data_IF_860193497948
#
_entry.id   IF_860193497948
#
_cell.length_a   1.000
_cell.length_b   1.000
_cell.length_c   1.000
_cell.angle_alpha   90.00
_cell.angle_beta   90.00
_cell.angle_gamma   90.00
#
_symmetry.space_group_name_H-M   'P 1'
#
loop_
_entity.id
_entity.type
_entity.pdbx_description
1 polymer ?
#
# COMPACT_ATOMS: atom_id res chain seq x y z
N UNK A 1 8.69 19.89 -19.87
CA UNK A 1 8.88 18.87 -19.67
C UNK A 1 9.05 17.70 -20.69
N UNK A 2 10.38 17.02 -21.07
CA UNK A 2 10.04 16.67 -22.63
C UNK A 2 9.07 15.50 -22.38
N UNK A 3 8.27 14.76 -24.16
CA UNK A 3 7.18 14.24 -23.63
C UNK A 3 7.59 12.88 -23.01
N UNK A 4 8.98 12.45 -23.22
CA UNK A 4 8.67 11.40 -22.47
C UNK A 4 9.15 11.27 -20.89
N UNK A 5 9.42 12.72 -20.02
CA UNK A 5 9.07 12.90 -18.81
C UNK A 5 7.72 12.75 -18.86
N UNK A 6 6.68 13.07 -19.26
CA UNK A 6 5.07 13.54 -18.88
C UNK A 6 4.97 11.81 -19.04
N UNK A 7 5.42 10.91 -19.81
CA UNK A 7 4.85 9.83 -20.03
C UNK A 7 5.22 9.05 -18.88
N UNK A 8 6.54 8.97 -18.15
CA UNK A 8 7.10 8.76 -17.33
C UNK A 8 6.48 9.05 -16.06
N UNK A 9 5.90 9.91 -15.96
CA UNK A 9 4.92 10.48 -14.73
C UNK A 9 3.94 9.88 -14.99
N UNK A 10 2.98 9.79 -16.06
CA UNK A 10 1.70 9.04 -16.29
C UNK A 10 1.71 7.99 -15.53
N UNK A 11 2.33 7.16 -16.60
CA UNK A 11 3.00 5.25 -15.93
C UNK A 11 3.15 5.19 -14.60
N UNK A 12 4.09 6.17 -14.42
CA UNK A 12 4.37 5.94 -12.65
C UNK A 12 2.99 6.55 -11.81
N UNK A 13 2.19 7.40 -12.01
CA UNK A 13 0.71 7.38 -11.51
C UNK A 13 -0.03 6.54 -11.52
N UNK A 14 -0.38 6.37 -12.59
CA UNK A 14 -1.50 5.27 -13.07
C UNK A 14 -1.30 3.93 -12.88
N UNK A 15 0.38 3.16 -13.07
CA UNK A 15 0.68 1.78 -11.79
C UNK A 15 0.61 2.16 -10.47
N UNK A 16 0.20 3.35 -10.00
CA UNK A 16 -0.04 2.77 -8.26
C UNK A 16 -1.38 3.01 -7.95
N UNK A 17 -2.25 3.14 -9.07
CA UNK A 17 -3.79 2.89 -9.34
C UNK A 17 -4.06 1.28 -9.27
N UNK A 18 -3.28 0.73 -10.15
CA UNK A 18 -3.73 -1.12 -10.73
C UNK A 18 -3.78 -1.61 -9.86
N UNK A 19 -4.82 -2.54 -9.12
CA UNK A 19 -4.97 -3.33 -8.09
C UNK A 19 -3.84 -4.63 -8.24
N UNK A 20 -3.36 -4.97 -7.33
CA UNK A 20 -2.40 -5.55 -6.98
C UNK A 20 -2.68 -7.29 -6.34
N UNK A 21 -1.99 -8.67 -6.08
CA UNK A 21 -2.60 -9.46 -5.46
C UNK A 21 -1.67 -9.18 -4.07
N UNK A 22 -2.83 -9.20 -3.55
CA UNK A 22 -1.81 -8.76 -1.75
C UNK A 22 -0.63 -9.63 -1.28
N UNK A 23 -1.06 -11.24 -1.50
CA UNK A 23 -0.31 -12.06 -1.57
C UNK A 23 0.94 -12.27 -2.57
N UNK A 24 0.87 -11.31 -3.45
CA UNK A 24 2.03 -11.42 -4.65
C UNK A 24 2.96 -9.98 -4.46
N UNK A 25 3.85 -11.22 -3.37
CA UNK A 25 5.13 -10.09 -3.04
C UNK A 25 6.43 -9.90 -3.64
N UNK A 26 5.73 -10.43 -5.37
CA UNK A 26 7.19 -10.43 -5.95
C UNK A 26 7.30 -9.11 -6.88
N UNK A 27 8.51 -8.79 -7.11
CA UNK A 27 9.10 -7.52 -8.10
C UNK A 27 8.71 -7.97 -9.10
N UNK A 28 8.17 -7.37 -9.77
CA UNK A 28 7.67 -7.36 -11.61
C UNK A 28 8.97 -7.06 -12.07
N UNK A 29 9.41 -8.12 -13.00
CA UNK A 29 10.40 -8.22 -13.54
C UNK A 29 10.70 -7.09 -14.81
N UNK A 30 11.80 -6.48 -15.59
CA UNK A 30 11.65 -5.78 -16.36
C UNK A 30 10.72 -5.58 -17.31
N UNK A 31 10.61 -7.00 -18.02
CA UNK A 31 9.99 -7.35 -19.12
C UNK A 31 8.47 -7.19 -18.60
N UNK A 32 8.32 -7.94 -17.72
CA UNK A 32 6.46 -7.31 -17.26
C UNK A 32 6.68 -5.28 -16.98
N UNK A 33 7.30 -5.40 -16.53
CA UNK A 33 7.13 -3.61 -16.58
C UNK A 33 7.41 -2.99 -17.88
N UNK A 34 7.58 -3.70 -18.51
CA UNK A 34 8.28 -2.88 -20.36
C UNK A 34 6.80 -3.23 -21.21
N UNK A 35 5.91 -4.37 -20.86
CA UNK A 35 4.91 -4.99 -21.18
C UNK A 35 3.53 -4.06 -21.20
N UNK A 36 3.27 -4.12 -19.43
CA UNK A 36 2.37 -2.61 -18.78
C UNK A 36 3.12 -1.36 -19.34
N UNK A 37 4.04 -0.69 -19.90
CA UNK A 37 4.05 0.56 -20.38
C UNK A 37 3.63 0.63 -21.30
N UNK A 38 4.12 -0.43 -21.81
CA UNK A 38 3.44 -0.90 -23.59
C UNK A 38 1.84 -0.99 -23.96
N UNK A 39 1.13 -1.59 -23.18
CA UNK A 39 -0.37 -1.31 -23.04
C UNK A 39 -0.99 0.06 -22.62
N UNK A 40 -0.35 0.49 -21.64
CA UNK A 40 -0.70 1.69 -21.58
C UNK A 40 -0.26 2.50 -22.54
N UNK A 41 0.57 2.93 -23.26
CA UNK A 41 0.78 3.56 -24.51
C UNK A 41 -0.70 3.23 -25.67
N UNK A 42 -0.59 1.87 -25.86
CA UNK A 42 -1.32 1.32 -26.74
C UNK A 42 -3.45 1.96 -26.36
N UNK A 43 -3.44 1.99 -24.75
CA UNK A 43 -4.59 2.64 -24.42
C UNK A 43 -4.55 4.13 -24.52
N UNK A 44 -3.43 4.85 -24.71
CA UNK A 44 -3.39 6.35 -24.44
C UNK A 44 -3.29 6.77 -25.90
N UNK A 45 -2.92 5.60 -27.14
CA UNK A 45 -3.41 5.51 -28.23
C UNK A 45 -4.54 5.68 -29.07
N UNK A 46 -5.29 4.63 -28.24
CA UNK A 46 -6.83 4.18 -28.29
C UNK A 46 -7.69 5.67 -28.07
N UNK A 47 -7.43 6.24 -26.78
CA UNK A 47 -8.06 7.39 -26.57
C UNK A 47 -7.14 8.75 -26.20
N UNK A 48 -7.03 9.21 -27.35
CA UNK A 48 -6.63 10.68 -27.27
C UNK A 48 -7.20 11.60 -26.47
N UNK A 49 -6.75 12.34 -26.09
CA UNK A 49 -7.35 13.86 -24.79
C UNK A 49 -8.66 14.34 -24.97
N UNK A 50 -8.55 14.63 -26.16
CA UNK A 50 -9.86 15.33 -26.59
C UNK A 50 -11.17 14.40 -26.33
N UNK A 51 -11.22 12.97 -26.39
CA UNK A 51 -11.72 12.27 -26.80
C UNK A 51 -11.83 11.65 -25.12
N UNK A 52 -10.84 11.54 -24.61
CA UNK A 52 -11.03 11.82 -22.90
C UNK A 52 -12.29 12.61 -22.33
N UNK A 53 -11.72 13.96 -22.67
CA UNK A 53 -12.55 15.07 -23.07
C UNK A 53 -13.63 15.29 -22.75
N UNK A 54 -14.42 15.09 -24.43
CA UNK A 54 -15.61 15.28 -24.56
C UNK A 54 -16.66 13.71 -23.70
N UNK A 55 -15.49 12.58 -23.34
CA UNK A 55 -16.74 11.32 -22.92
C UNK A 55 -16.87 11.81 -21.46
N UNK A 56 -15.63 12.12 -20.66
CA UNK A 56 -16.10 12.89 -19.16
C UNK A 56 -16.94 13.84 -19.03
N UNK A 57 -16.79 14.55 -19.98
CA UNK A 57 -17.92 15.72 -20.04
C UNK A 57 -19.50 15.14 -20.36
N UNK A 58 -19.33 14.07 -21.07
CA UNK A 58 -20.43 13.78 -21.31
C UNK A 58 -21.08 12.85 -20.00
N UNK A 59 -20.15 12.48 -19.01
CA UNK A 59 -20.23 12.18 -17.59
C UNK A 59 -20.13 10.38 -17.30
N UNK A 60 -19.22 9.94 -18.78
CA UNK A 60 -18.77 8.82 -18.14
C UNK A 60 -18.22 8.56 -16.93
N UNK A 61 -17.96 7.86 -16.05
CA UNK A 61 -17.39 8.11 -14.82
C UNK A 61 -15.37 7.52 -14.88
N UNK A 62 -15.62 6.80 -15.39
CA UNK A 62 -14.03 6.56 -15.94
C UNK A 62 -13.17 7.12 -16.85
N UNK A 63 -14.21 7.99 -17.69
CA UNK A 63 -13.47 8.91 -18.51
C UNK A 63 -13.11 10.07 -17.69
N UNK A 64 -13.87 10.44 -16.95
CA UNK A 64 -13.56 11.43 -15.79
C UNK A 64 -12.31 11.14 -14.78
N UNK A 65 -12.22 10.11 -14.14
CA UNK A 65 -10.66 8.99 -13.89
C UNK A 65 -9.78 9.76 -14.45
N UNK A 66 -9.85 9.03 -15.57
CA UNK A 66 -8.75 9.23 -16.93
C UNK A 66 -8.29 10.17 -16.80
N UNK A 67 -9.17 11.68 -17.52
CA UNK A 67 -9.28 13.24 -17.25
C UNK A 67 -8.37 13.41 -15.99
N UNK A 68 -8.91 13.54 -15.18
CA UNK A 68 -8.46 13.38 -13.63
C UNK A 68 -6.76 13.16 -13.54
N UNK A 69 -6.49 11.75 -13.55
CA UNK A 69 -4.56 10.99 -14.31
C UNK A 69 -4.49 12.40 -15.05
N UNK A 70 -4.13 12.01 -16.13
CA UNK A 70 -3.80 13.09 -16.97
C UNK A 70 -3.62 14.79 -16.69
N UNK A 71 -4.91 15.41 -16.11
CA UNK A 71 -4.92 16.57 -15.77
C UNK A 71 -3.63 16.86 -14.14
N UNK A 72 -3.41 15.42 -13.48
CA UNK A 72 -2.70 15.45 -12.18
C UNK A 72 -0.78 15.26 -12.88
N UNK A 73 -1.05 14.95 -13.94
CA UNK A 73 0.12 14.61 -14.40
C UNK A 73 0.71 15.35 -15.54
N UNK A 74 0.03 16.08 -16.59
CA UNK A 74 0.18 16.81 -18.01
C UNK A 74 0.37 15.89 -18.60
N UNK A 75 -0.21 14.78 -18.51
CA UNK A 75 -0.64 13.97 -20.34
C UNK A 75 -1.60 14.65 -21.24
N UNK A 76 -0.88 15.36 -22.35
CA UNK A 76 -1.49 15.39 -23.70
C UNK A 76 -2.37 16.78 -22.81
N UNK A 77 -2.16 17.07 -21.79
CA UNK A 77 -3.08 18.59 -20.98
C UNK A 77 -2.05 19.45 -19.71
N UNK A 78 -2.29 20.72 -19.82
CA UNK A 78 -1.54 21.38 -18.59
C UNK A 78 -1.96 20.85 -17.39
N UNK A 79 -0.97 20.72 -16.62
CA UNK A 79 -1.36 19.71 -14.72
C UNK A 79 -1.97 21.01 -14.45
N UNK A 80 -2.86 20.30 -13.81
CA UNK A 80 -4.56 21.30 -12.73
C UNK A 80 -4.29 19.97 -11.75
N UNK A 81 -3.69 19.91 -10.83
CA UNK A 81 -3.79 19.20 -9.48
C UNK A 81 -5.44 19.29 -8.92
N UNK A 82 -5.86 21.04 -8.78
CA UNK A 82 -7.27 20.55 -8.53
C UNK A 82 -8.33 20.69 -8.92
N UNK A 83 -8.55 20.62 -10.27
CA UNK A 83 -9.39 19.98 -11.49
C UNK A 83 -9.19 18.80 -11.59
N UNK A 84 -7.83 17.83 -11.31
CA UNK A 84 -8.19 16.22 -10.78
C UNK A 84 -8.91 15.88 -9.80
N UNK A 85 -8.41 16.58 -8.98
CA UNK A 85 -9.17 16.03 -7.38
C UNK A 85 -10.59 16.26 -7.66
N UNK A 86 -11.30 17.56 -8.15
CA UNK A 86 -11.91 17.57 -8.44
C UNK A 86 -12.99 16.40 -9.04
N UNK A 87 -12.74 16.26 -10.50
CA UNK A 87 -12.95 14.90 -10.86
C UNK A 87 -13.12 13.76 -10.45
N UNK A 88 -11.96 13.92 -9.15
CA UNK A 88 -11.93 12.35 -8.49
C UNK A 88 -13.05 12.42 -7.15
N UNK A 89 -13.27 13.68 -6.85
CA UNK A 89 -14.54 13.81 -5.60
C UNK A 89 -15.52 13.21 -6.25
N UNK A 90 -15.78 14.53 -7.42
CA UNK A 90 -16.89 13.99 -8.21
C UNK A 90 -17.94 12.86 -8.28
N UNK A 91 -16.94 11.78 -8.85
CA UNK A 91 -16.98 10.40 -8.98
C UNK A 91 -16.71 9.60 -7.92
N UNK A 92 -16.69 10.02 -6.93
CA UNK A 92 -15.74 9.28 -5.90
C UNK A 92 -17.44 8.81 -4.45
N UNK A 93 -18.21 10.45 -4.82
CA UNK A 93 -19.10 10.77 -4.31
C UNK A 93 -21.04 10.53 -5.08
N UNK A 94 -20.34 10.76 -6.21
CA UNK A 94 -21.83 10.21 -6.98
C UNK A 94 -22.51 9.15 -6.52
N UNK A 95 -23.81 9.51 -5.92
CA UNK A 95 -24.54 8.33 -5.69
C UNK A 95 -25.55 7.91 -6.48
N UNK A 96 -25.67 8.53 -7.64
CA UNK A 96 -25.93 8.16 -8.95
C UNK A 96 -25.85 7.28 -9.65
N UNK A 97 -24.14 6.62 -9.15
CA UNK A 97 -23.50 6.12 -9.97
C UNK A 97 -24.16 4.49 -9.66
N UNK A 98 -24.47 3.40 -11.08
CA UNK A 98 -24.80 2.28 -10.57
C UNK A 98 -23.58 0.57 -10.08
N UNK A 99 -24.13 0.10 -10.52
CA UNK A 99 -23.22 -1.10 -9.59
C UNK A 99 -22.34 -1.42 -10.91
N UNK A 100 -22.45 -0.96 -11.99
CA UNK A 100 -21.35 -1.15 -13.14
C UNK A 100 -20.11 0.07 -13.17
N UNK A 101 -20.20 1.01 -12.65
CA UNK A 101 -19.75 2.32 -11.98
C UNK A 101 -18.70 2.51 -11.31
N UNK A 102 -18.84 1.03 -10.60
CA UNK A 102 -17.84 0.81 -8.74
C UNK A 102 -16.32 0.14 -9.37
N UNK A 103 -15.82 0.37 -10.93
CA UNK A 103 -14.77 0.52 -11.03
C UNK A 103 -13.76 1.68 -10.89
N UNK A 104 -15.05 2.73 -11.46
CA UNK A 104 -14.05 3.58 -11.53
C UNK A 104 -14.38 4.89 -10.31
N UNK A 105 -15.77 4.22 -9.61
CA UNK A 105 -15.74 4.88 -7.94
C UNK A 105 -14.46 4.78 -7.26
N UNK A 106 -13.71 3.12 -7.02
CA UNK A 106 -12.98 2.69 -6.77
C UNK A 106 -11.24 3.46 -7.34
N UNK A 107 -11.37 3.46 -8.94
CA UNK A 107 -10.23 4.24 -9.20
C UNK A 107 -9.29 5.39 -8.84
N UNK A 108 -11.74 6.06 -8.74
CA UNK A 108 -11.27 7.39 -8.12
C UNK A 108 -10.62 7.60 -6.69
N UNK A 109 -11.34 7.21 -5.90
CA UNK A 109 -10.58 7.05 -4.60
C UNK A 109 -9.51 6.74 -4.42
N UNK A 110 -8.83 5.32 -5.35
CA UNK A 110 -7.17 5.40 -5.19
C UNK A 110 -6.35 6.52 -5.60
N UNK A 111 -6.90 7.12 -6.82
CA UNK A 111 -6.34 8.35 -6.96
C UNK A 111 -6.38 9.31 -6.45
N UNK A 112 -7.49 9.41 -5.38
CA UNK A 112 -6.96 10.42 -4.71
C UNK A 112 -6.08 9.95 -3.40
N UNK A 113 -6.61 8.93 -2.78
CA UNK A 113 -5.26 8.25 -1.94
C UNK A 113 -3.54 8.65 -2.09
N UNK A 114 -3.58 8.78 -3.76
CA UNK A 114 -2.26 8.66 -4.25
C UNK A 114 -1.99 10.47 -4.58
N UNK A 115 -2.91 10.69 -4.54
CA UNK A 115 -2.92 12.53 -4.13
C UNK A 115 -2.16 13.11 -2.87
N UNK A 116 -3.12 12.74 -2.26
CA UNK A 116 -2.90 12.98 -0.49
C UNK A 116 -1.25 12.29 -0.06
N UNK A 117 -1.00 11.21 -0.71
CA UNK A 117 0.12 10.67 -0.42
C UNK A 117 1.43 11.55 -0.86
N UNK A 118 1.12 11.97 -2.33
CA UNK A 118 2.13 12.78 -2.72
C UNK A 118 2.24 14.14 -2.37
N UNK A 119 1.21 14.89 -1.17
CA UNK A 119 0.79 15.95 -0.46
C UNK A 119 1.86 15.80 0.58
N UNK A 120 1.60 14.77 1.03
CA UNK A 120 2.35 14.06 2.27
C UNK A 120 3.81 13.84 2.46
N UNK A 121 4.52 13.20 1.29
CA UNK A 121 5.54 13.16 0.64
C UNK A 121 6.71 14.70 0.85
N UNK A 122 5.74 15.52 0.24
CA UNK A 122 6.26 16.32 -0.09
C UNK A 122 6.21 17.87 1.29
N UNK A 123 5.09 17.80 2.28
CA UNK A 123 5.32 18.21 3.30
C UNK A 123 5.55 17.72 4.56
N UNK A 124 5.61 16.28 4.71
CA UNK A 124 5.38 15.54 6.13
C UNK A 124 3.90 16.14 6.85
N UNK A 125 2.83 16.54 6.16
CA UNK A 125 1.66 16.50 6.62
C UNK A 125 1.10 15.46 7.00
N UNK A 126 1.11 15.01 8.35
CA UNK A 126 0.15 14.00 9.30
C UNK A 126 -1.90 14.11 8.76
N UNK A 127 -2.21 15.22 8.55
CA UNK A 127 -3.28 15.49 7.91
C UNK A 127 -3.67 14.64 6.25
N UNK A 128 -2.78 14.85 5.65
CA UNK A 128 -2.49 14.55 3.89
C UNK A 128 -2.49 12.65 4.23
N UNK A 129 -1.96 12.39 5.53
CA UNK A 129 -1.95 10.69 5.97
C UNK A 129 -2.70 9.97 6.29
N UNK A 130 -3.26 10.99 6.87
CA UNK A 130 -4.73 10.62 7.58
C UNK A 130 -5.70 10.55 6.52
N UNK A 131 -5.78 11.45 5.59
CA UNK A 131 -6.49 11.34 4.51
C UNK A 131 -6.37 10.33 3.41
N UNK A 132 -5.22 10.25 2.72
CA UNK A 132 -4.90 9.30 2.44
C UNK A 132 -5.05 7.39 2.69
N UNK A 133 -5.28 7.51 3.95
CA UNK A 133 -5.14 6.37 4.62
C UNK A 133 -6.77 5.77 4.83
N UNK A 134 -7.99 7.38 4.81
CA UNK A 134 -8.99 7.21 4.77
C UNK A 134 -9.61 6.63 3.55
N UNK A 135 -9.24 6.75 2.63
CA UNK A 135 -9.51 6.59 0.83
C UNK A 135 -8.96 4.94 0.65
N UNK A 136 -7.71 4.37 1.40
CA UNK A 136 -7.32 3.28 1.14
C UNK A 136 -7.96 2.47 1.88
N UNK A 137 -8.55 3.09 3.17
CA UNK A 137 -9.63 1.83 4.14
C UNK A 137 -10.93 1.91 3.31
N UNK A 138 -11.38 2.65 2.73
CA UNK A 138 -12.39 2.27 2.25
C UNK A 138 -12.56 1.70 0.86
N UNK A 139 -11.43 1.53 0.05
CA UNK A 139 -10.97 0.94 -1.07
C UNK A 139 -11.25 -1.03 -0.74
N UNK A 140 -9.91 -0.50 0.41
CA UNK A 140 -9.62 -2.10 0.85
C UNK A 140 -11.35 -2.91 1.25
N UNK A 141 -12.41 -1.65 2.01
CA UNK A 141 -13.04 -2.16 2.16
C UNK A 141 -14.01 -2.55 1.39
N UNK A 142 -14.20 -2.06 -0.02
CA UNK A 142 -14.69 -2.21 -0.94
C UNK A 142 -14.13 -3.45 -1.92
N UNK A 143 -13.06 -4.28 -1.99
CA UNK A 143 -12.84 -5.75 -2.09
C UNK A 143 -12.58 -6.44 -1.36
N UNK A 144 -13.12 -6.41 -0.03
CA UNK A 144 -13.46 -7.59 1.17
C UNK A 144 -14.55 -7.40 1.21
N UNK A 145 -15.40 -8.84 0.50
CA UNK A 145 -16.03 -9.68 1.22
C UNK A 145 -17.38 -9.25 1.47
N UNK A 146 -17.81 -7.57 1.49
CA UNK A 146 -19.19 -6.68 1.98
C UNK A 146 -20.25 -7.17 0.92
N UNK A 147 -19.70 -8.68 -0.42
CA UNK A 147 -21.25 -8.96 -1.18
C UNK A 147 -21.12 -10.34 -1.14
N UNK A 148 -21.36 -11.09 0.27
CA UNK A 148 -21.69 -12.33 -0.22
C UNK A 148 -23.01 -13.06 -0.57
N UNK A 149 -23.87 -12.14 -1.06
CA UNK A 149 -24.97 -12.26 -2.19
C UNK A 149 -24.75 -11.91 -3.17
N UNK A 150 -23.70 -11.80 -3.85
CA UNK A 150 -23.16 -11.89 -4.86
C UNK A 150 -22.33 -13.65 -5.05
N UNK A 151 -22.55 -14.37 -4.10
CA UNK A 151 -21.71 -15.51 -4.50
C UNK A 151 -20.39 -16.01 -4.32
N UNK A 152 -19.39 -14.68 -4.26
CA UNK A 152 -18.18 -14.68 -4.25
C UNK A 152 -17.34 -14.85 -3.07
N UNK A 153 -16.73 -16.12 -3.04
CA UNK A 153 -16.11 -16.44 -1.76
C UNK A 153 -14.82 -15.72 -1.93
N UNK A 154 -13.55 -15.37 -1.20
CA UNK A 154 -12.69 -15.23 -0.61
C UNK A 154 -11.81 -13.62 -0.81
N UNK A 155 -12.07 -12.98 0.22
CA UNK A 155 -11.96 -12.03 0.41
C UNK A 155 -10.98 -10.94 -0.39
N UNK A 156 -10.88 -9.38 -0.51
CA UNK A 156 -9.88 -8.42 -1.07
C UNK A 156 -8.62 -9.43 -1.61
N UNK A 157 -8.59 -10.07 -2.61
CA UNK A 157 -7.15 -10.86 -3.02
C UNK A 157 -6.61 -9.86 -3.91
N UNK A 158 -7.06 -8.26 -4.29
CA UNK A 158 -6.49 -7.39 -4.55
C UNK A 158 -6.56 -5.84 -4.13
N UNK A 159 -5.51 -5.14 -4.06
CA UNK A 159 -5.28 -3.82 -3.21
C UNK A 159 -4.50 -2.76 -4.51
N UNK A 160 -4.36 -1.79 -4.42
CA UNK A 160 -3.44 -0.87 -5.04
C UNK A 160 -2.76 -0.63 -4.29
N UNK A 161 -1.15 -0.57 -4.88
CA UNK A 161 -0.12 -0.55 -4.15
C UNK A 161 0.30 0.82 -3.07
N UNK A 162 -0.41 1.37 -3.89
CA UNK A 162 -0.42 3.18 -3.09
C UNK A 162 -0.94 2.68 -1.78
N UNK A 163 -2.34 2.29 -1.46
CA UNK A 163 -2.98 1.99 0.23
C UNK A 163 -1.97 0.67 0.61
N UNK A 164 -1.11 0.01 -0.14
CA UNK A 164 -0.09 -1.05 1.19
C UNK A 164 0.99 -0.19 1.46
N UNK A 165 1.50 0.76 0.51
CA UNK A 165 2.43 2.14 1.42
C UNK A 165 2.07 2.91 2.06
N UNK A 166 0.67 3.18 2.06
CA UNK A 166 0.07 4.06 3.01
C UNK A 166 -0.23 3.35 4.33
N UNK A 167 -0.62 2.07 4.03
CA UNK A 167 -1.16 1.81 5.81
C UNK A 167 0.73 1.31 5.93
N UNK A 168 1.66 1.22 5.59
CA UNK A 168 2.96 0.87 5.74
C UNK A 168 4.04 2.16 6.38
N UNK A 169 3.14 3.67 5.97
CA UNK A 169 3.62 4.82 6.41
C UNK A 169 2.56 5.28 7.84
N UNK A 170 1.83 4.85 7.85
CA UNK A 170 0.57 4.74 8.90
C UNK A 170 1.19 3.88 10.20
N UNK A 171 1.86 2.87 9.57
CA UNK A 171 1.96 1.67 10.17
C UNK A 171 3.22 2.32 11.68
N UNK A 172 4.30 2.76 10.82
CA UNK A 172 5.76 3.59 11.09
C UNK A 172 5.55 4.49 11.86
N UNK A 173 4.36 5.20 12.00
CA UNK A 173 3.72 6.83 13.05
C UNK A 173 3.20 6.13 13.71
N UNK A 174 2.18 5.16 14.01
CA UNK A 174 1.90 4.17 15.42
C UNK A 174 2.75 3.35 15.89
N UNK A 175 3.83 2.50 15.00
CA UNK A 175 4.81 1.91 16.03
C UNK A 175 6.36 2.70 16.56
N UNK A 176 6.60 3.94 15.12
CA UNK A 176 7.88 4.40 15.73
C UNK A 176 7.55 5.73 17.00
N UNK A 177 6.10 6.02 17.33
CA UNK A 177 6.51 6.68 19.01
C UNK A 177 7.23 6.24 19.93
N UNK A 178 8.03 5.98 19.87
CA UNK A 178 9.31 5.67 20.94
C UNK A 178 10.65 6.10 19.54
N UNK A 179 10.45 7.02 18.58
CA UNK A 179 11.86 6.65 17.56
C UNK A 179 11.84 8.70 17.59
N UNK A 180 12.78 8.88 16.85
CA UNK A 180 13.50 10.24 16.75
C UNK A 180 12.52 11.23 15.62
N UNK A 181 12.25 10.21 14.53
CA UNK A 181 11.14 10.98 14.03
C UNK A 181 9.79 11.01 14.37
N UNK A 182 9.34 10.79 15.75
CA UNK A 182 7.98 11.25 16.34
C UNK A 182 8.38 12.16 17.35
N UNK A 183 9.33 12.87 17.58
CA UNK A 183 9.81 13.84 18.63
C UNK A 183 9.08 15.21 17.88
N UNK A 184 9.08 14.88 16.67
CA UNK A 184 8.59 16.30 16.14
C UNK A 184 6.89 16.50 16.02
N UNK A 185 6.19 14.92 16.30
CA UNK A 185 4.97 14.90 16.92
C UNK A 185 4.36 15.61 18.10
N UNK A 186 3.51 16.28 18.34
CA UNK A 186 2.90 16.92 19.49
C UNK A 186 1.83 15.25 20.26
N UNK A 187 2.05 15.75 21.69
CA UNK A 187 1.04 14.47 22.20
C UNK A 187 -0.43 14.49 21.49
N UNK A 188 -0.97 15.51 21.09
CA UNK A 188 -2.35 15.73 20.53
C UNK A 188 -2.21 15.41 18.89
N UNK A 189 -1.04 15.18 18.20
CA UNK A 189 -1.00 14.35 17.25
C UNK A 189 -1.26 13.17 16.99
N UNK A 190 -0.18 12.53 18.30
CA UNK A 190 0.07 11.15 18.48
C UNK A 190 -1.56 10.52 18.65
N UNK A 191 -2.02 10.89 19.41
CA UNK A 191 -3.38 11.00 19.84
C UNK A 191 -4.77 10.91 18.96
N UNK A 192 -4.36 12.13 17.95
CA UNK A 192 -5.04 11.83 16.67
C UNK A 192 -4.70 10.61 15.64
N UNK A 193 -3.41 10.01 15.38
CA UNK A 193 -3.16 9.40 14.14
C UNK A 193 -3.34 8.23 14.80
N UNK A 194 -3.66 7.75 16.22
CA UNK A 194 -3.97 6.56 17.15
C UNK A 194 -5.68 6.57 16.84
N UNK A 195 -6.18 7.73 17.30
CA UNK A 195 -8.05 7.35 17.23
C UNK A 195 -8.31 7.05 15.52
N UNK A 196 -7.60 7.75 14.80
CA UNK A 196 -7.39 7.58 13.16
C UNK A 196 -7.11 6.10 12.82
N UNK A 197 -6.08 5.56 13.02
CA UNK A 197 -5.60 4.26 13.20
C UNK A 197 -6.86 3.03 13.48
N UNK A 198 -7.70 3.39 14.63
CA UNK A 198 -8.62 2.60 15.10
C UNK A 198 -10.01 2.69 13.95
N UNK A 199 -9.57 3.33 13.39
CA UNK A 199 -11.02 3.93 12.44
C UNK A 199 -10.53 2.89 11.17
N UNK A 200 -9.56 2.36 10.73
CA UNK A 200 -9.45 1.95 9.78
C UNK A 200 -9.04 0.43 9.58
N UNK A 201 -10.32 -0.40 9.60
CA UNK A 201 -10.03 -2.05 10.25
C UNK A 201 -9.51 -2.72 8.79
N UNK A 202 -10.22 -2.26 7.30
CA UNK A 202 -9.99 -2.60 6.50
C UNK A 202 -8.30 -2.29 5.77
N UNK A 203 -8.24 -1.21 5.95
CA UNK A 203 -6.54 -1.23 5.57
C UNK A 203 -5.39 -1.64 6.48
N UNK A 204 -6.21 -2.23 7.78
CA UNK A 204 -4.88 -2.88 8.44
C UNK A 204 -5.09 -4.71 7.83
N UNK A 205 -6.54 -5.27 7.81
CA UNK A 205 -6.42 -6.57 7.33
C UNK A 205 -5.62 -6.58 6.12
N UNK A 206 -5.35 -5.47 5.12
CA UNK A 206 -4.32 -5.44 4.30
C UNK A 206 -3.06 -5.51 4.75
N UNK A 207 -2.45 -4.80 5.31
CA UNK A 207 -1.26 -4.44 5.78
C UNK A 207 -0.77 -6.05 6.57
N UNK A 208 -1.26 -6.56 7.45
CA UNK A 208 -1.44 -7.57 7.95
C UNK A 208 -1.16 -8.77 7.13
N UNK A 209 -2.37 -9.33 5.66
CA UNK A 209 -2.17 -9.96 5.12
C UNK A 209 -0.87 -10.39 4.40
N UNK A 210 0.03 -8.74 4.11
CA UNK A 210 0.82 -8.79 2.98
C UNK A 210 1.63 -8.71 3.78
N UNK A 211 1.69 -8.49 4.92
CA UNK A 211 2.80 -9.36 6.31
C UNK A 211 3.54 -10.65 6.51
N UNK A 212 2.20 -11.21 6.65
CA UNK A 212 2.31 -12.57 6.36
C UNK A 212 2.47 -13.26 5.42
N UNK A 213 2.40 -13.04 3.79
CA UNK A 213 2.70 -13.43 3.04
C UNK A 213 3.87 -12.91 2.58
N UNK A 214 4.96 -12.11 2.88
CA UNK A 214 6.01 -11.71 2.71
C UNK A 214 7.07 -12.74 3.98
N UNK A 215 6.56 -12.59 4.88
CA UNK A 215 7.34 -13.91 6.44
C UNK A 215 6.85 -15.16 5.99
N UNK A 216 5.99 -15.49 4.85
CA UNK A 216 5.80 -17.08 4.55
C UNK A 216 6.72 -17.34 3.53
N UNK A 217 7.88 -16.69 2.64
CA UNK A 217 7.87 -16.38 1.31
C UNK A 217 9.48 -16.42 2.24
N UNK A 218 10.07 -15.37 3.21
CA UNK A 218 10.85 -15.51 3.63
C UNK A 218 11.35 -17.25 4.48
N UNK A 219 10.55 -17.62 4.95
CA UNK A 219 10.07 -18.56 5.96
C UNK A 219 10.20 -20.29 5.23
N UNK A 220 9.85 -19.76 3.52
CA UNK A 220 10.31 -20.80 2.58
C UNK A 220 11.82 -20.60 1.78
N UNK A 221 12.30 -19.58 2.10
CA UNK A 221 13.87 -18.89 1.68
C UNK A 221 13.57 -18.28 1.05
N UNK A 222 12.32 -17.76 -0.06
CA UNK A 222 12.37 -17.13 -1.35
C UNK A 222 11.94 -15.58 -0.96
N UNK A 223 12.43 -15.18 -0.29
CA UNK A 223 12.88 -13.74 0.07
C UNK A 223 13.28 -12.61 -0.88
N UNK A 224 12.35 -11.96 -1.70
CA UNK A 224 11.84 -11.36 -2.59
C UNK A 224 13.26 -10.12 -3.25
N UNK A 225 13.57 -9.56 -2.37
CA UNK A 225 14.58 -8.86 -2.74
C UNK A 225 15.65 -8.19 -2.14
N UNK A 226 16.45 -9.79 -1.15
CA UNK A 226 17.49 -10.33 -0.86
C UNK A 226 18.75 -10.81 -1.51
N UNK A 227 18.31 -10.46 -2.85
CA UNK A 227 19.20 -11.25 -3.89
C UNK A 227 19.94 -10.26 -4.90
N UNK A 228 19.47 -9.21 -4.96
CA UNK A 228 19.73 -8.46 -5.65
C UNK A 228 21.48 -7.75 -5.55
N UNK A 229 22.24 -7.50 -6.48
CA UNK A 229 23.72 -7.12 -6.20
C UNK A 229 23.38 -5.09 -5.91
N UNK A 230 23.94 -5.03 -4.72
CA UNK A 230 23.78 -3.91 -4.17
C UNK A 230 24.79 -2.64 -4.81
N UNK A 231 25.41 -3.23 -6.28
CA UNK A 231 25.98 -2.16 -6.49
C UNK A 231 24.71 -1.38 -7.38
N UNK A 232 25.04 -0.19 -7.39
CA UNK A 232 24.08 0.62 -8.51
C UNK A 232 24.59 0.65 -10.08
N UNK A 233 23.27 0.50 -10.54
CA UNK A 233 23.15 0.43 -11.75
C UNK A 233 23.64 -1.38 -12.31
N UNK A 234 23.95 -2.33 -11.19
CA UNK A 234 24.27 -3.37 -11.98
C UNK A 234 22.53 -4.28 -11.76
N UNK A 235 21.66 -4.22 -11.44
CA UNK A 235 20.80 -4.85 -11.75
C UNK A 235 21.00 -6.42 -11.85
N UNK A 236 21.84 -7.23 -11.68
CA UNK A 236 22.14 -8.99 -11.29
C UNK A 236 21.56 -9.43 -10.42
N UNK A 237 20.34 -10.10 -10.40
CA UNK A 237 19.98 -10.76 -9.35
C UNK A 237 21.06 -12.05 -9.37
N UNK A 238 20.83 -13.01 -8.11
CA UNK A 238 21.40 -14.21 -8.14
C UNK A 238 19.87 -15.13 -7.64
N UNK A 239 19.70 -16.64 -8.38
CA UNK A 239 18.27 -17.10 -7.69
C UNK A 239 19.70 -18.30 -6.30
N UNK A 240 19.43 -17.60 -5.14
CA UNK A 240 19.37 -17.58 -3.89
C UNK A 240 20.66 -16.93 -3.53
N UNK A 241 20.87 -16.78 -1.90
CA UNK A 241 21.79 -16.03 -1.10
C UNK A 241 23.24 -16.76 -1.10
N UNK A 242 23.22 -17.60 -1.69
CA UNK A 242 24.46 -18.83 -1.59
C UNK A 242 25.37 -18.03 -2.74
N UNK A 243 24.78 -17.51 -3.86
CA UNK A 243 25.24 -17.66 -4.95
C UNK A 243 25.70 -15.96 -5.07
N UNK A 244 25.67 -15.25 -3.96
CA UNK A 244 26.11 -13.72 -3.75
C UNK A 244 26.84 -13.75 -3.34
N UNK A 245 28.40 -12.98 -3.53
CA UNK A 245 29.21 -12.31 -2.80
C UNK A 245 28.99 -11.25 -1.17
N UNK A 246 28.67 -11.72 -0.26
CA UNK A 246 28.91 -10.53 0.93
C UNK A 246 29.64 -9.95 1.30
N UNK A 247 29.81 -8.65 1.73
CA UNK A 247 30.76 -7.93 2.58
C UNK A 247 31.38 -8.87 3.23
N UNK A 248 32.63 -8.88 3.30
CA UNK A 248 33.67 -9.69 4.32
C UNK A 248 33.67 -8.71 5.25
N UNK A 249 33.60 -7.28 5.54
CA UNK A 249 33.96 -6.32 7.09
C UNK A 249 32.62 -6.58 7.99
N UNK A 250 32.93 -5.97 8.50
CA UNK A 250 32.44 -5.56 10.47
C UNK A 250 30.79 -5.35 10.19
N UNK A 251 30.33 -5.06 9.14
CA UNK A 251 29.00 -4.51 8.58
C UNK A 251 28.09 -5.81 9.45
N UNK A 252 26.84 -5.25 10.19
CA UNK A 252 26.38 -5.78 10.83
C UNK A 252 25.23 -6.64 9.54
N UNK A 253 24.21 -8.25 10.17
CA UNK A 253 24.04 -8.70 8.84
C UNK A 253 22.93 -8.08 8.14
N UNK A 254 22.15 -6.74 8.92
CA UNK A 254 20.94 -6.15 8.22
C UNK A 254 21.53 -5.28 6.96
N UNK A 255 22.53 -5.05 7.67
CA UNK A 255 23.28 -3.46 6.36
C UNK A 255 24.36 -4.31 5.80
N UNK A 256 24.56 -5.48 5.40
CA UNK A 256 26.15 -6.37 4.66
C UNK A 256 24.91 -6.63 3.70
N UNK A 257 26.03 -5.78 2.51
CA UNK A 257 25.44 -5.98 0.96
C UNK A 257 26.11 -7.29 0.21
N UNK A 258 24.91 -7.49 -0.86
CA UNK A 258 25.07 -8.90 -1.23
C UNK A 258 25.95 -8.28 -2.79
N UNK A 259 26.49 -8.93 -3.55
CA UNK A 259 27.59 -8.71 -4.46
C UNK A 259 27.57 -9.55 -5.40
N UNK A 260 26.92 -9.63 -7.07
CA UNK A 260 27.24 -10.87 -8.15
C UNK A 260 28.41 -10.72 -8.32
N UNK A 261 29.49 -9.89 -7.83
CA UNK A 261 30.84 -10.24 -8.57
C UNK A 261 31.44 -9.13 -7.52
N UNK A 262 33.20 -9.68 -7.53
CA UNK A 262 34.21 -9.41 -6.97
C UNK A 262 34.15 -7.57 -7.04
N UNK A 263 34.32 -7.72 -8.34
CA UNK A 263 34.04 -5.94 -9.62
C UNK A 263 33.22 -5.24 -8.70
N UNK A 264 32.16 -5.76 -8.73
CA UNK A 264 31.00 -4.89 -8.03
C UNK A 264 31.00 -4.57 -6.49
N UNK A 265 31.39 -5.28 -5.86
CA UNK A 265 31.54 -5.19 -4.69
C UNK A 265 33.45 -4.16 -4.45
N UNK A 266 33.66 -4.30 -5.56
CA UNK A 266 35.26 -3.12 -5.37
C UNK A 266 34.78 -1.68 -5.56
N UNK A 267 33.85 -1.37 -6.54
CA UNK A 267 32.94 -0.56 -7.42
C UNK A 267 32.46 0.09 -6.30
N UNK A 268 31.15 -0.26 -5.49
CA UNK A 268 30.56 0.06 -4.45
C UNK A 268 31.09 0.44 -3.29
N UNK A 269 32.76 -0.36 -2.95
CA UNK A 269 33.14 -0.13 -1.61
C UNK A 269 33.17 1.32 -1.21
N UNK A 270 33.03 2.34 -1.86
CA UNK A 270 33.57 3.80 -1.76
C UNK A 270 32.38 4.30 -0.94
N UNK A 271 31.80 3.53 -1.36
CA UNK A 271 29.89 3.94 -0.53
C UNK A 271 29.84 3.27 0.77
N UNK A 272 29.81 2.39 0.34
CA UNK A 272 29.37 1.08 1.31
C UNK A 272 30.31 1.30 2.97
N UNK A 273 31.55 1.26 2.13
CA UNK A 273 32.78 1.54 3.53
C UNK A 273 32.37 2.52 4.79
N UNK A 274 31.73 3.65 4.53
CA UNK A 274 31.01 4.33 5.66
C UNK A 274 30.18 3.58 6.16
N UNK A 275 29.58 2.49 6.59
CA UNK A 275 28.52 1.90 6.86
C UNK A 275 28.99 0.76 7.71
N UNK A 276 30.24 0.27 6.55
CA UNK A 276 31.14 -0.81 6.95
C UNK A 276 32.25 -0.80 8.37
N UNK A 277 31.79 0.54 8.26
CA UNK A 277 33.26 0.71 9.58
C UNK A 277 32.40 1.10 10.66
N UNK A 278 31.14 1.57 11.06
CA UNK A 278 30.23 2.38 12.20
C UNK A 278 29.75 1.59 12.73
N UNK A 279 29.73 -0.07 12.19
CA UNK A 279 29.21 -1.49 13.04
C UNK A 279 30.43 -1.67 14.19
N UNK A 280 30.70 -1.41 14.96
CA UNK A 280 31.19 -1.90 16.46
C UNK A 280 30.50 -2.88 16.80
N UNK A 281 31.03 -4.24 16.54
CA UNK A 281 30.10 -5.30 17.03
C UNK A 281 29.62 -4.71 18.49
N UNK A 282 28.33 -4.78 18.66
CA UNK A 282 28.10 -5.39 20.18
C UNK A 282 28.97 -6.47 20.80
N UNK A 283 29.83 -6.47 22.19
CA UNK A 283 30.20 -7.36 22.10
C UNK A 283 29.30 -8.70 22.27
N UNK A 284 29.90 -9.55 22.20
CA UNK A 284 29.06 -10.69 22.42
C UNK A 284 28.30 -11.25 23.74
N UNK A 285 26.98 -10.95 23.20
CA UNK A 285 25.97 -10.76 24.34
C UNK A 285 26.26 -12.13 24.94
N UNK A 286 27.08 -12.24 26.09
CA UNK A 286 27.21 -13.85 26.87
C UNK A 286 25.94 -13.47 27.19
N UNK A 287 25.47 -14.88 26.49
CA UNK A 287 23.75 -15.96 27.13
C UNK A 287 24.53 -16.21 28.54
N UNK A 288 24.50 -15.67 29.75
CA UNK A 288 25.13 -16.42 30.82
C UNK A 288 23.97 -17.33 31.21
N UNK A 289 24.15 -18.88 31.28
CA UNK A 289 23.30 -20.18 31.09
C UNK A 289 23.05 -20.07 33.12
N UNK A 290 22.81 -19.08 33.71
CA UNK A 290 22.22 -18.49 35.03
C UNK A 290 20.83 -17.43 35.11
N UNK A 291 19.66 -17.97 34.70
CA UNK A 291 18.71 -18.26 35.54
C UNK A 291 17.78 -19.07 35.48
N UNK A 292 17.86 -20.17 36.34
CA UNK A 292 16.84 -20.91 36.89
C UNK A 292 16.64 -20.62 37.88
N UNK A 293 15.25 -19.28 38.30
CA UNK A 293 14.96 -19.37 39.40
C UNK A 293 13.91 -20.40 39.95
N UNK A 294 13.82 -21.35 40.61
CA UNK A 294 12.83 -22.63 41.15
C UNK A 294 12.03 -21.55 42.02
N UNK A 295 10.95 -21.69 41.68
CA UNK A 295 9.74 -21.17 41.65
C UNK A 295 8.41 -20.27 41.64
N UNK A 296 8.27 -20.21 40.47
CA UNK A 296 6.74 -19.71 39.55
C UNK A 296 6.07 -20.26 39.60
N UNK A 297 5.09 -20.53 40.60
CA UNK A 297 3.81 -21.42 40.97
C UNK A 297 2.93 -20.99 39.54
N UNK A 298 2.24 -21.79 38.68
CA UNK A 298 1.34 -21.60 37.74
C UNK A 298 0.13 -20.73 37.83
N UNK A 299 -0.09 -19.49 37.64
CA UNK A 299 -0.97 -18.63 38.43
C UNK A 299 -1.89 -18.93 36.73
N UNK A 300 -2.97 -19.72 37.18
CA UNK A 300 -4.43 -19.83 35.81
C UNK A 300 -4.32 -18.38 35.70
N UNK A 301 -4.37 -18.08 33.74
CA UNK A 301 -4.61 -17.24 33.00
C UNK A 301 -5.88 -16.59 33.72
N UNK A 302 -5.50 -15.30 34.48
CA UNK A 302 -7.17 -14.32 34.76
C UNK A 302 -6.74 -13.39 33.39
N UNK A 303 -7.86 -13.06 32.60
CA UNK A 303 -7.92 -12.13 31.42
C UNK A 303 -7.22 -11.17 31.32
N UNK A 304 -7.11 -11.18 30.15
CA UNK A 304 -6.95 -9.38 29.54
C UNK A 304 -8.41 -8.47 29.86
N UNK A 305 -7.91 -7.08 29.99
CA UNK A 305 -9.60 -6.80 29.88
C UNK A 305 -9.77 -6.55 28.24
N UNK A 306 -11.31 -7.20 27.82
CA UNK A 306 -11.79 -7.32 26.55
C UNK A 306 -12.22 -5.71 26.50
N UNK A 307 -11.80 -5.09 25.53
CA UNK A 307 -11.50 -3.58 25.03
C UNK A 307 -12.70 -3.62 23.72
N UNK A 308 -12.90 -4.74 23.11
CA UNK A 308 -13.13 -4.93 22.42
C UNK A 308 -14.63 -5.68 21.67
N UNK A 309 -15.46 -5.30 23.04
CA UNK A 309 -16.87 -5.74 22.59
C UNK A 309 -17.65 -4.96 22.12
N UNK A 310 -17.80 -5.13 20.42
CA UNK A 310 -18.70 -4.83 19.49
C UNK A 310 -20.24 -4.85 19.98
N UNK A 311 -20.88 -3.57 20.69
CA UNK A 311 -22.22 -3.54 20.70
C UNK A 311 -22.87 -5.07 19.82
N UNK A 312 -23.51 -5.67 20.74
CA UNK A 312 -24.59 -6.88 19.50
C UNK A 312 -26.32 -5.61 19.43
N UNK A 313 -25.66 -6.06 17.76
CA UNK A 313 -26.85 -5.30 17.06
C UNK A 313 -27.96 -6.08 17.48
N UNK A 314 -29.21 -5.76 17.96
CA UNK A 314 -30.50 -6.46 18.37
C UNK A 314 -30.78 -6.64 17.35
N UNK A 315 -31.13 -7.45 16.15
CA UNK A 315 -31.50 -8.00 14.93
C UNK A 315 -33.02 -7.71 15.48
N UNK A 316 -33.75 -6.78 15.27
CA UNK A 316 -35.12 -7.14 14.98
C UNK A 316 -35.91 -7.88 14.18
N UNK A 317 -36.62 -8.90 14.53
CA UNK A 317 -37.40 -9.71 13.38
C UNK A 317 -38.25 -8.82 13.17
N UNK A 318 -38.44 -8.30 11.44
CA UNK A 318 -39.38 -7.97 10.57
C UNK A 318 -40.66 -8.70 10.51
N UNK A 319 -41.80 -8.56 11.36
CA UNK A 319 -42.87 -9.29 11.05
C UNK A 319 -43.14 -9.50 9.85
N UNK A 320 -43.80 -10.86 9.38
CA UNK A 320 -44.28 -11.31 8.27
C UNK A 320 -45.64 -10.66 7.55
N UNK A 321 -45.29 -9.77 6.94
CA UNK A 321 -46.84 -8.73 6.28
C UNK A 321 -47.68 -10.49 5.44
N UNK A 322 -48.57 -10.48 5.68
CA UNK A 322 -49.49 -11.57 5.33
C UNK A 322 -50.39 -10.87 4.24
N UNK A 323 -50.04 -11.15 2.83
CA UNK A 323 -51.11 -10.50 1.84
C UNK A 323 -52.45 -10.82 1.98
N UNK A 324 -53.40 -9.59 2.24
CA UNK A 324 -54.56 -9.86 2.03
C UNK A 324 -55.10 -9.58 0.31
N UNK A 325 -55.63 -10.64 0.07
CA UNK A 325 -56.58 -10.77 -0.91
C UNK A 325 -57.67 -10.14 -1.56
N UNK A 326 -57.33 -8.88 -1.78
CA UNK A 326 -58.84 -8.34 -1.91
C UNK A 326 -59.57 -8.97 -3.15
N UNK A 327 -60.92 -9.70 -2.80
CA UNK A 327 -61.66 -9.86 -3.84
C UNK A 327 -62.58 -8.50 -4.33
N UNK A 328 -62.94 -8.64 -5.85
CA UNK A 328 -63.85 -7.19 -5.98
C UNK A 328 -64.68 -8.24 -6.95
N UNK A 329 -65.87 -7.63 -6.39
CA UNK A 329 -67.53 -8.31 -6.87
C UNK A 329 -67.74 -7.05 -7.91
#
# INVERSE_FOLDING_TARGET
>A
MSTSDVFTEYSSFATRLIPIVVEDVDEKSPAEIAERDARMREFLDAFPTDEVKAQADGGDAMMRVELGVRLFTGYGVPVDQDAAKALWESVSSDSTLSATDMPAVQRAMIALCASFQDAYARTGGTQDLLDAARFANTVAGLDSDIIPELGLQEGAKNVAPVALWTAQQLARLVEALPSKAAEKLSSDERAAIHAAARELPFLWDVYERRGAAIAKKEAAGEAPSAFECARPGCGKGAEGKEKLLRCGGACAAEVKPYYCSRECQKLDWKRHKVLCKTSTKPPPQKLGAAMFAPGLKKTTSAGMPDIFHSPKVHTQEVGKVEAADDDVD
#
